data_IF_904107202731
#
_entry.id   IF_904107202731
#
_cell.length_a   1.000
_cell.length_b   1.000
_cell.length_c   1.000
_cell.angle_alpha   90.00
_cell.angle_beta   90.00
_cell.angle_gamma   90.00
#
_symmetry.space_group_name_H-M   'P 1'
#
loop_
_entity.id
_entity.type
_entity.pdbx_description
1 polymer ?
#
# COMPACT_ATOMS: atom_id res chain seq x y z
N UNK A 1 -29.68 -0.81 -15.79
CA UNK A 1 -28.98 -0.94 -14.36
C UNK A 1 -28.60 -2.57 -13.88
N UNK A 2 -27.65 -2.76 -14.24
CA UNK A 2 -27.24 -4.27 -14.26
C UNK A 2 -26.76 -4.51 -12.79
N UNK A 3 -27.34 -5.27 -11.96
CA UNK A 3 -26.94 -5.48 -10.28
C UNK A 3 -25.79 -6.74 -10.73
N UNK A 4 -24.55 -6.14 -10.10
CA UNK A 4 -23.45 -6.69 -9.37
C UNK A 4 -23.64 -7.62 -8.78
N UNK A 5 -23.85 -9.18 -8.65
CA UNK A 5 -23.92 -9.60 -7.74
C UNK A 5 -22.72 -10.31 -7.36
N UNK A 6 -21.79 -9.90 -6.45
CA UNK A 6 -20.82 -10.69 -6.06
C UNK A 6 -20.78 -12.17 -5.63
N UNK A 7 -20.01 -13.01 -6.48
CA UNK A 7 -20.23 -14.29 -6.22
C UNK A 7 -19.23 -14.22 -4.89
N UNK A 8 -19.73 -15.27 -4.14
CA UNK A 8 -19.50 -15.72 -2.86
C UNK A 8 -18.19 -17.07 -3.13
N UNK A 9 -17.15 -16.93 -2.46
CA UNK A 9 -16.48 -17.97 -2.60
C UNK A 9 -16.95 -19.45 -2.24
N UNK A 10 -16.98 -20.14 -3.28
CA UNK A 10 -17.08 -21.85 -2.83
C UNK A 10 -15.84 -22.18 -2.31
N UNK A 11 -16.18 -22.38 -0.91
CA UNK A 11 -15.84 -23.08 -0.02
C UNK A 11 -14.60 -24.20 -0.39
N UNK A 12 -13.36 -24.09 -0.91
CA UNK A 12 -12.62 -25.17 -1.00
C UNK A 12 -11.39 -24.56 -1.73
N UNK A 13 -10.37 -25.61 -0.60
CA UNK A 13 -8.88 -24.92 -0.52
C UNK A 13 -8.50 -24.05 -0.18
N UNK A 14 -8.28 -23.50 0.94
CA UNK A 14 -7.39 -23.16 1.87
C UNK A 14 -6.96 -21.62 1.32
N UNK A 15 -7.87 -20.38 0.50
CA UNK A 15 -7.44 -19.52 0.14
C UNK A 15 -7.17 -18.11 1.46
N UNK A 16 -6.20 -18.78 1.94
CA UNK A 16 -5.21 -17.00 3.37
C UNK A 16 -4.87 -16.18 2.55
N UNK A 17 -4.94 -15.11 2.64
CA UNK A 17 -4.23 -13.43 2.33
C UNK A 17 -3.08 -13.72 2.63
N UNK A 18 -1.97 -13.05 1.83
CA UNK A 18 -0.27 -13.20 1.71
C UNK A 18 0.33 -13.05 2.87
N UNK A 19 -0.51 -12.22 4.17
CA UNK A 19 -0.28 -12.01 5.17
C UNK A 19 -0.37 -13.05 6.32
N UNK A 20 -1.53 -14.26 5.54
CA UNK A 20 -2.11 -15.14 6.87
C UNK A 20 -0.89 -16.09 7.29
N UNK A 21 0.35 -15.68 6.09
CA UNK A 21 1.41 -17.66 6.48
C UNK A 21 2.94 -16.91 6.69
N UNK A 22 3.12 -15.94 7.43
CA UNK A 22 4.01 -15.68 8.47
C UNK A 22 3.65 -16.00 9.78
N UNK A 23 4.11 -17.35 9.72
CA UNK A 23 4.12 -18.09 11.04
C UNK A 23 5.56 -17.75 11.87
N UNK A 24 5.40 -17.07 13.05
CA UNK A 24 6.26 -16.10 13.50
C UNK A 24 7.24 -17.16 14.47
N UNK A 25 6.54 -18.85 14.21
CA UNK A 25 7.45 -20.18 14.20
C UNK A 25 9.15 -20.30 13.92
N UNK A 26 9.29 -19.29 12.72
CA UNK A 26 10.81 -19.96 11.85
C UNK A 26 11.68 -18.75 11.97
N UNK A 27 11.31 -17.57 12.57
CA UNK A 27 12.22 -16.73 13.06
C UNK A 27 13.61 -17.38 14.11
N UNK A 28 14.66 -17.34 14.11
CA UNK A 28 15.69 -17.30 15.24
C UNK A 28 15.56 -16.59 16.40
N UNK A 29 15.17 -17.20 17.49
CA UNK A 29 15.02 -16.27 19.06
C UNK A 29 15.94 -14.63 18.94
N UNK A 30 16.42 -14.75 18.45
CA UNK A 30 17.21 -13.07 18.23
C UNK A 30 16.72 -12.11 17.60
N UNK A 31 15.87 -12.41 16.63
CA UNK A 31 14.61 -11.58 15.97
C UNK A 31 13.59 -11.28 16.38
N UNK A 32 13.08 -11.88 17.81
CA UNK A 32 12.34 -11.10 18.83
C UNK A 32 12.53 -10.20 19.99
N UNK A 33 14.29 -9.59 19.96
CA UNK A 33 14.76 -8.75 20.53
C UNK A 33 15.79 -7.92 20.21
N UNK A 34 15.54 -7.50 19.05
CA UNK A 34 16.47 -6.40 18.42
C UNK A 34 16.30 -5.14 19.19
N UNK A 35 17.02 -4.65 19.62
CA UNK A 35 17.33 -3.44 20.37
C UNK A 35 17.78 -2.44 19.14
N UNK A 36 16.42 -1.51 19.10
CA UNK A 36 17.38 -0.16 18.10
C UNK A 36 18.93 0.00 18.02
N UNK A 37 19.54 -0.39 17.56
CA UNK A 37 20.91 0.17 17.59
C UNK A 37 20.81 1.58 18.37
N UNK A 38 21.50 2.03 18.94
CA UNK A 38 22.09 3.03 19.62
C UNK A 38 22.31 4.31 17.93
N UNK A 39 22.79 3.95 16.94
CA UNK A 39 23.05 5.05 16.25
C UNK A 39 21.79 5.25 15.86
N UNK A 40 20.62 4.43 15.63
CA UNK A 40 19.41 5.10 15.34
C UNK A 40 19.20 5.70 16.04
N UNK A 41 19.40 6.35 17.07
CA UNK A 41 18.52 7.09 17.92
C UNK A 41 18.60 8.55 18.13
N UNK A 42 20.07 8.86 17.05
CA UNK A 42 20.22 10.25 16.61
C UNK A 42 19.40 10.67 15.30
N UNK A 43 18.97 9.93 14.26
CA UNK A 43 17.93 9.78 13.31
C UNK A 43 16.85 9.66 13.70
N UNK A 44 16.06 9.05 14.60
CA UNK A 44 14.98 9.20 15.06
C UNK A 44 14.22 10.30 14.52
N UNK A 45 14.74 11.62 14.91
CA UNK A 45 13.73 12.80 14.21
C UNK A 45 13.30 12.92 12.77
N UNK A 46 14.70 12.92 12.13
CA UNK A 46 14.53 13.34 10.80
C UNK A 46 13.44 11.46 9.84
N UNK A 47 13.80 10.54 10.41
CA UNK A 47 12.69 9.54 9.85
C UNK A 47 11.29 9.44 10.53
N UNK A 48 10.92 10.18 11.78
CA UNK A 48 10.02 10.38 11.98
C UNK A 48 9.58 11.55 11.81
N UNK A 49 9.79 12.31 11.00
CA UNK A 49 9.06 13.41 10.48
C UNK A 49 8.90 13.65 9.26
N UNK A 50 9.84 12.66 8.10
CA UNK A 50 9.65 12.30 7.20
C UNK A 50 7.95 11.60 6.64
N UNK A 51 7.65 12.40 5.85
CA UNK A 51 6.09 12.03 5.94
C UNK A 51 5.44 10.91 4.36
N UNK A 52 6.14 10.19 4.23
CA UNK A 52 6.54 9.06 2.74
C UNK A 52 7.29 8.32 3.67
N UNK A 53 6.91 6.76 2.65
CA UNK A 53 7.74 5.58 2.88
C UNK A 53 9.12 6.00 2.07
N UNK A 54 10.01 5.31 2.65
CA UNK A 54 11.52 5.93 1.82
C UNK A 54 11.62 4.92 0.94
N UNK A 55 11.35 5.67 -0.48
CA UNK A 55 12.46 4.39 -1.43
C UNK A 55 13.22 3.76 -1.42
N UNK A 56 12.96 2.66 -1.58
CA UNK A 56 14.18 0.97 -1.66
C UNK A 56 14.72 1.79 -2.57
N UNK A 57 16.30 1.27 -1.72
CA UNK A 57 17.07 1.64 -2.68
C UNK A 57 18.07 0.20 -2.71
N UNK A 58 18.37 -0.73 -3.80
CA UNK A 58 19.52 -1.53 -3.97
C UNK A 58 20.65 -1.51 -3.29
N UNK A 59 21.03 -2.27 -2.45
CA UNK A 59 22.88 -2.11 -1.93
C UNK A 59 23.51 -2.22 -3.35
N UNK A 60 24.62 -1.45 -3.31
CA UNK A 60 25.46 -1.85 -4.39
C UNK A 60 26.36 -3.05 -4.83
N UNK A 61 26.70 -3.50 -3.36
CA UNK A 61 26.72 -5.44 -3.36
C UNK A 61 25.35 -6.03 -4.40
N UNK A 62 24.57 -5.93 -4.19
CA UNK A 62 23.47 -6.71 -4.12
C UNK A 62 23.08 -6.26 -6.30
N UNK A 63 23.52 -5.13 -6.51
CA UNK A 63 23.12 -4.48 -7.92
C UNK A 63 24.28 -5.25 -8.18
N UNK A 64 25.84 -4.91 -8.23
CA UNK A 64 26.59 -5.75 -8.29
C UNK A 64 26.68 -7.45 -8.85
N UNK A 65 26.12 -8.03 -7.47
CA UNK A 65 26.34 -9.25 -7.77
C UNK A 65 24.90 -9.65 -8.53
N UNK A 66 23.75 -9.12 -9.28
CA UNK A 66 22.96 -9.30 -10.28
C UNK A 66 23.25 -9.15 -11.14
N UNK A 67 24.13 -8.05 -11.66
CA UNK A 67 24.57 -7.52 -12.94
C UNK A 67 26.22 -8.59 -13.42
N UNK A 68 26.79 -9.09 -12.38
CA UNK A 68 28.45 -10.10 -12.24
C UNK A 68 27.71 -11.70 -12.29
N UNK A 69 26.29 -11.61 -12.16
CA UNK A 69 25.92 -13.08 -12.15
C UNK A 69 25.73 -13.64 -13.44
N UNK A 70 26.84 -15.08 -13.80
CA UNK A 70 27.06 -15.67 -15.32
C UNK A 70 25.45 -16.25 -15.18
N UNK A 71 24.75 -16.75 -14.40
CA UNK A 71 23.70 -17.55 -14.32
C UNK A 71 22.85 -17.13 -14.75
N UNK A 72 22.20 -15.65 -14.22
CA UNK A 72 21.13 -14.74 -14.45
C UNK A 72 21.09 -14.18 -16.13
N UNK A 73 22.76 -14.03 -16.42
CA UNK A 73 22.85 -13.27 -17.84
C UNK A 73 21.75 -12.80 -18.90
N UNK A 74 21.38 -11.71 -17.44
CA UNK A 74 20.28 -10.43 -18.15
C UNK A 74 21.41 -9.53 -18.96
N UNK A 75 20.78 -9.14 -20.05
CA UNK A 75 21.91 -8.42 -20.85
C UNK A 75 22.18 -7.12 -20.75
N UNK A 76 23.44 -6.46 -20.61
CA UNK A 76 23.68 -5.31 -19.80
C UNK A 76 22.52 -3.71 -20.24
N UNK A 77 22.42 -3.99 -21.38
CA UNK A 77 21.27 -3.31 -21.94
C UNK A 77 20.51 -2.81 -20.88
N UNK A 78 19.22 -4.36 -21.04
CA UNK A 78 18.36 -4.44 -20.25
C UNK A 78 19.02 -4.26 -18.52
N UNK A 79 19.78 -4.88 -18.36
CA UNK A 79 20.00 -3.85 -16.90
C UNK A 79 20.29 -2.54 -16.72
N UNK A 80 20.95 -2.16 -17.71
CA UNK A 80 20.92 -0.21 -17.70
C UNK A 80 19.85 -0.06 -17.96
N UNK A 81 19.14 0.06 -18.46
CA UNK A 81 17.10 0.18 -19.11
C UNK A 81 16.53 -0.16 -17.37
N UNK A 82 16.82 -1.19 -16.19
CA UNK A 82 16.45 -1.25 -15.37
C UNK A 82 16.98 0.09 -14.04
N UNK A 83 18.49 -0.20 -14.39
CA UNK A 83 18.89 0.93 -13.42
C UNK A 83 18.37 2.40 -13.81
N UNK A 84 18.50 2.80 -15.11
CA UNK A 84 17.62 4.28 -15.42
C UNK A 84 16.50 4.28 -14.87
N UNK A 85 15.80 3.33 -15.05
CA UNK A 85 14.27 3.53 -14.84
C UNK A 85 14.07 3.53 -13.22
N UNK A 86 14.77 3.26 -12.44
CA UNK A 86 14.65 3.45 -10.53
C UNK A 86 15.10 4.78 -10.47
N UNK A 87 16.55 5.08 -11.12
CA UNK A 87 17.00 6.63 -11.22
C UNK A 87 16.15 7.59 -11.47
N UNK A 88 15.23 7.45 -12.18
CA UNK A 88 14.12 8.27 -12.80
C UNK A 88 12.91 8.62 -12.12
N UNK A 89 13.05 7.34 -11.74
CA UNK A 89 11.48 7.43 -10.10
C UNK A 89 11.94 7.99 -9.22
N UNK A 90 13.11 7.76 -8.23
CA UNK A 90 14.10 8.28 -7.52
C UNK A 90 13.95 10.00 -7.41
N UNK A 91 14.21 10.62 -9.15
CA UNK A 91 14.37 11.58 -9.04
C UNK A 91 12.84 12.78 -9.28
N UNK A 92 11.95 11.59 -9.69
CA UNK A 92 10.59 12.42 -9.80
C UNK A 92 9.87 12.98 -8.17
N UNK A 93 10.65 11.98 -7.21
CA UNK A 93 9.90 11.87 -5.99
C UNK A 93 11.05 12.74 -5.02
N UNK A 94 12.24 13.49 -5.76
CA UNK A 94 13.00 14.06 -5.20
C UNK A 94 13.93 13.61 -4.28
N UNK A 95 14.54 12.00 -4.69
CA UNK A 95 14.96 11.24 -3.96
C UNK A 95 16.71 10.99 -4.22
N UNK A 96 17.02 11.34 -5.22
CA UNK A 96 18.32 11.34 -5.82
C UNK A 96 19.05 12.74 -5.26
N UNK A 97 20.28 12.18 -4.48
CA UNK A 97 21.56 13.16 -3.92
C UNK A 97 21.92 14.27 -5.06
N UNK A 98 22.29 13.23 -6.24
CA UNK A 98 22.80 14.43 -7.71
C UNK A 98 21.55 14.95 -7.91
N UNK A 99 22.00 16.34 -8.82
CA UNK A 99 21.18 16.89 -9.41
C UNK A 99 21.60 17.03 -10.53
N UNK A 100 22.61 16.06 -11.07
CA UNK A 100 22.65 15.83 -13.03
C UNK A 100 21.88 15.01 -13.17
N UNK A 101 21.34 15.25 -14.58
CA UNK A 101 20.21 14.36 -15.43
C UNK A 101 20.44 12.99 -15.04
N UNK A 102 19.45 12.17 -15.11
CA UNK A 102 19.72 11.01 -15.02
C UNK A 102 20.60 10.18 -15.89
N UNK A 103 20.29 10.38 -17.90
CA UNK A 103 21.51 9.79 -18.25
C UNK A 103 22.97 10.17 -18.57
N UNK A 104 23.34 10.91 -17.60
CA UNK A 104 24.44 11.58 -17.26
C UNK A 104 24.67 11.05 -16.10
N UNK A 105 24.02 10.76 -15.01
CA UNK A 105 24.27 9.97 -13.65
C UNK A 105 24.55 8.30 -14.08
N UNK A 106 23.58 7.31 -15.39
CA UNK A 106 23.95 6.04 -16.06
C UNK A 106 25.17 6.22 -16.61
N UNK A 107 25.66 7.19 -17.07
CA UNK A 107 26.96 7.21 -18.22
C UNK A 107 28.20 7.18 -17.13
N UNK A 108 28.44 7.72 -15.76
CA UNK A 108 28.85 7.80 -14.60
C UNK A 108 28.82 6.13 -13.94
N UNK A 109 27.53 5.76 -13.39
CA UNK A 109 27.54 4.61 -13.01
C UNK A 109 28.30 3.64 -14.33
N UNK A 110 27.74 3.87 -15.23
CA UNK A 110 28.29 2.46 -16.56
C UNK A 110 29.33 2.94 -17.50
N UNK A 111 30.80 3.40 -17.28
CA UNK A 111 31.58 4.26 -17.40
C UNK A 111 32.13 3.22 -18.99
N UNK A 112 32.25 2.08 -18.85
CA UNK A 112 32.13 1.30 -19.95
C UNK A 112 31.29 -0.06 -19.97
N UNK A 113 31.12 -1.39 -20.84
CA UNK A 113 30.79 -2.20 -21.19
C UNK A 113 31.30 -3.19 -20.01
N UNK A 114 30.82 -4.11 -19.29
CA UNK A 114 31.05 -4.74 -17.98
C UNK A 114 31.45 -4.12 -17.05
N UNK A 115 31.59 -2.25 -17.13
CA UNK A 115 31.74 -1.60 -15.71
C UNK A 115 30.94 -1.19 -14.95
N UNK A 116 30.75 -1.29 -13.54
CA UNK A 116 30.34 -0.56 -12.73
C UNK A 116 31.02 0.43 -11.26
N UNK A 117 30.81 1.27 -11.70
CA UNK A 117 31.48 2.14 -10.56
C UNK A 117 30.56 2.28 -9.27
N UNK A 118 31.36 1.70 -8.57
CA UNK A 118 30.48 2.00 -6.92
C UNK A 118 30.74 3.30 -6.25
N UNK A 119 31.92 4.28 -7.04
CA UNK A 119 32.09 5.77 -6.18
C UNK A 119 30.29 6.30 -6.73
N UNK A 120 30.40 6.50 -7.93
CA UNK A 120 29.37 7.19 -8.71
C UNK A 120 27.95 6.62 -8.42
N UNK A 121 27.70 5.04 -8.05
CA UNK A 121 26.63 4.61 -7.66
C UNK A 121 26.10 5.24 -6.50
N UNK A 122 26.96 5.51 -5.60
CA UNK A 122 26.44 5.68 -4.33
C UNK A 122 26.68 7.55 -4.40
N UNK A 123 27.50 7.88 -5.12
CA UNK A 123 27.17 9.38 -5.27
C UNK A 123 26.25 10.20 -5.45
N UNK A 124 25.50 9.04 -6.76
CA UNK A 124 24.22 9.72 -7.20
C UNK A 124 22.87 9.60 -6.00
N UNK A 125 23.36 9.09 -4.81
CA UNK A 125 22.31 8.09 -3.71
C UNK A 125 22.52 8.64 -2.81
N UNK A 126 21.49 8.89 -1.61
CA UNK A 126 21.31 9.09 -0.27
C UNK A 126 22.10 8.26 1.07
N UNK A 127 22.87 7.42 0.89
CA UNK A 127 23.45 6.35 1.76
C UNK A 127 23.38 6.31 2.49
N UNK A 128 23.06 8.05 3.32
CA UNK A 128 22.73 7.85 5.06
C UNK A 128 21.58 7.20 5.39
N UNK A 129 20.35 7.47 3.99
CA UNK A 129 19.09 6.77 4.27
C UNK A 129 19.01 5.25 4.19
N UNK A 130 19.96 4.33 3.67
CA UNK A 130 19.98 3.12 3.20
C UNK A 130 20.35 2.05 4.95
N UNK A 131 21.08 2.81 5.83
CA UNK A 131 20.92 2.29 7.25
C UNK A 131 19.97 2.31 7.85
N UNK A 132 18.26 3.44 7.85
CA UNK A 132 17.80 3.37 8.09
C UNK A 132 16.42 2.42 7.65
N UNK A 133 16.59 2.16 6.46
CA UNK A 133 15.73 1.02 5.62
C UNK A 133 15.98 -0.21 5.51
N UNK A 134 17.01 -0.65 5.21
CA UNK A 134 17.23 -2.03 5.78
C UNK A 134 18.46 -2.89 6.45
N UNK A 135 17.75 -3.53 7.45
CA UNK A 135 18.85 -4.47 8.09
C UNK A 135 18.38 -5.87 7.54
N UNK A 136 16.76 -6.71 7.19
CA UNK A 136 16.45 -7.68 6.98
C UNK A 136 14.85 -7.04 6.14
N UNK A 137 14.25 -7.70 4.69
CA UNK A 137 13.09 -8.28 4.65
C UNK A 137 12.56 -8.65 5.75
N UNK A 138 12.99 -9.80 6.37
CA UNK A 138 12.55 -10.49 7.51
C UNK A 138 11.99 -9.39 8.63
N UNK A 139 12.41 -7.84 8.68
CA UNK A 139 11.82 -7.06 9.77
C UNK A 139 10.91 -6.46 9.50
N UNK A 140 10.24 -6.68 8.06
CA UNK A 140 9.04 -5.86 7.56
C UNK A 140 7.39 -6.38 8.57
N UNK A 141 7.96 -7.27 9.58
CA UNK A 141 6.37 -7.72 10.19
C UNK A 141 7.29 -8.13 11.39
N UNK A 142 7.00 -7.32 11.97
CA UNK A 142 7.62 -7.09 13.63
C UNK A 142 7.08 -6.67 14.31
N UNK A 143 7.03 -7.00 15.94
CA UNK A 143 5.94 -7.07 16.93
C UNK A 143 6.64 -5.28 17.74
N UNK A 144 5.49 -4.65 18.15
CA UNK A 144 5.13 -3.39 18.38
C UNK A 144 6.66 -3.05 19.73
N UNK A 145 7.00 -2.02 19.37
CA UNK A 145 8.46 -2.29 21.09
C UNK A 145 7.63 -1.94 22.15
N UNK A 146 7.86 -2.72 22.70
CA UNK A 146 6.93 -3.23 24.10
C UNK A 146 7.18 -2.06 25.38
N UNK A 147 8.42 -1.66 25.45
CA UNK A 147 8.88 -0.54 26.75
C UNK A 147 8.01 0.54 26.09
N UNK A 148 8.21 1.31 24.47
CA UNK A 148 8.28 3.05 24.21
C UNK A 148 6.70 2.82 23.88
N UNK A 149 6.12 1.80 22.86
CA UNK A 149 5.45 1.78 21.99
C UNK A 149 4.39 1.69 22.03
N UNK A 150 4.04 0.38 22.46
CA UNK A 150 3.15 -0.58 23.37
C UNK A 150 2.02 0.36 24.21
N UNK A 151 2.32 1.13 24.90
CA UNK A 151 1.84 1.74 26.27
C UNK A 151 1.28 2.79 25.94
N UNK A 152 1.54 3.01 24.42
CA UNK A 152 0.71 4.29 23.99
C UNK A 152 0.10 4.28 23.10
N UNK A 153 0.03 3.15 22.26
CA UNK A 153 -0.91 2.68 21.50
C UNK A 153 -1.96 1.39 21.89
N UNK A 154 -1.48 0.95 23.10
CA UNK A 154 -2.66 0.43 24.28
C UNK A 154 -3.66 1.65 24.49
N UNK A 155 -3.12 2.30 25.38
CA UNK A 155 -3.92 3.92 25.47
C UNK A 155 -4.79 4.42 24.81
N UNK A 156 -4.01 4.71 23.43
CA UNK A 156 -4.90 4.72 21.93
C UNK A 156 -5.95 4.03 21.65
N UNK A 157 -5.95 2.64 21.72
CA UNK A 157 -6.65 1.38 21.34
C UNK A 157 -7.94 1.83 22.23
N UNK A 158 -7.41 1.77 23.83
CA UNK A 158 -8.82 1.87 24.96
C UNK A 158 -9.50 3.38 24.22
N UNK A 159 -8.97 4.47 24.04
CA UNK A 159 -9.87 5.56 23.79
C UNK A 159 -10.46 5.21 22.21
N UNK A 160 -9.96 4.73 21.57
CA UNK A 160 -10.59 3.90 20.27
C UNK A 160 -12.18 3.03 20.80
N UNK A 161 -11.94 2.03 21.51
CA UNK A 161 -12.92 1.58 21.83
C UNK A 161 -13.67 2.48 22.84
N UNK A 162 -13.67 3.36 23.48
CA UNK A 162 -14.57 3.94 23.73
C UNK A 162 -15.09 5.02 22.49
N UNK A 163 -14.99 5.60 21.96
CA UNK A 163 -15.55 6.52 20.84
C UNK A 163 -16.25 5.46 19.88
N UNK A 164 -15.96 4.10 19.93
CA UNK A 164 -16.85 2.94 18.97
C UNK A 164 -17.93 3.17 19.85
N UNK A 165 -17.85 2.49 21.00
CA UNK A 165 -18.65 2.43 22.32
C UNK A 165 -19.62 3.80 22.39
N UNK A 166 -19.20 5.20 22.28
CA UNK A 166 -20.28 6.03 22.13
C UNK A 166 -20.92 6.20 20.50
N UNK A 167 -20.31 6.00 19.80
CA UNK A 167 -20.88 6.08 18.18
C UNK A 167 -21.95 4.81 18.20
N UNK A 168 -21.65 3.59 18.60
CA UNK A 168 -22.82 2.64 18.82
C UNK A 168 -24.15 3.01 19.72
N UNK A 169 -24.00 3.87 20.22
CA UNK A 169 -25.13 4.25 21.10
C UNK A 169 -25.25 5.65 20.67
N UNK A 170 -25.15 6.60 19.60
CA UNK A 170 -25.48 7.84 18.76
C UNK A 170 -26.60 7.47 17.88
N UNK A 171 -27.79 7.34 18.54
CA UNK A 171 -28.96 6.91 17.77
C UNK A 171 -28.65 8.18 16.43
N UNK A 172 -29.19 9.28 16.74
CA UNK A 172 -29.08 10.43 15.95
C UNK A 172 -28.13 10.12 14.61
N UNK A 173 -26.42 10.52 15.35
CA UNK A 173 -25.39 10.41 14.68
C UNK A 173 -25.51 9.22 13.58
N UNK A 174 -25.76 8.36 13.93
CA UNK A 174 -25.76 6.83 13.16
C UNK A 174 -27.04 6.95 12.06
N UNK A 175 -27.77 7.77 12.30
CA UNK A 175 -28.86 8.20 11.24
C UNK A 175 -28.34 8.74 10.21
N UNK A 176 -27.59 9.89 11.05
CA UNK A 176 -27.07 11.13 9.95
C UNK A 176 -25.71 10.69 9.46
N UNK A 177 -25.36 9.37 9.45
CA UNK A 177 -24.35 8.72 8.78
C UNK A 177 -24.60 7.95 7.81
N UNK A 178 -25.48 7.05 8.50
CA UNK A 178 -25.88 5.41 7.55
C UNK A 178 -27.41 5.47 7.12
N UNK A 179 -27.89 6.63 7.74
CA UNK A 179 -29.65 6.31 7.41
C UNK A 179 -30.34 5.66 7.57
N UNK A 180 -31.11 4.53 6.83
CA UNK A 180 -32.09 3.27 7.46
C UNK A 180 -31.35 2.37 8.25
N UNK A 181 -29.70 2.10 7.98
CA UNK A 181 -28.86 1.21 8.28
C UNK A 181 -28.07 1.44 9.52
N UNK A 182 -28.96 2.45 9.99
CA UNK A 182 -28.33 3.09 11.57
C UNK A 182 -27.97 1.69 12.89
N UNK A 183 -29.13 1.01 12.95
CA UNK A 183 -29.22 -0.24 13.60
C UNK A 183 -27.92 -1.41 13.70
N UNK A 184 -27.85 -1.51 12.29
CA UNK A 184 -26.83 -2.44 10.97
C UNK A 184 -24.98 -1.39 11.99
N UNK A 185 -25.30 -0.34 11.61
CA UNK A 185 -24.03 0.51 12.02
C UNK A 185 -23.61 0.28 13.59
N UNK A 186 -25.07 0.33 14.33
CA UNK A 186 -24.70 0.10 15.62
C UNK A 186 -24.81 -0.98 15.87
N UNK A 187 -24.93 -1.97 15.40
CA UNK A 187 -23.82 -3.37 15.88
C UNK A 187 -22.22 -3.55 15.32
N UNK A 188 -22.48 -3.00 14.16
CA UNK A 188 -20.72 -2.89 13.55
C UNK A 188 -19.97 -2.39 14.28
N UNK A 189 -20.02 -1.06 15.23
CA UNK A 189 -19.60 -0.60 15.91
C UNK A 189 -19.47 -1.01 17.19
N UNK A 190 -20.01 -1.78 18.16
CA UNK A 190 -19.87 -2.91 19.14
C UNK A 190 -19.19 -4.31 18.52
N UNK A 191 -19.10 -4.79 17.35
CA UNK A 191 -17.95 -5.32 16.41
C UNK A 191 -16.80 -5.16 16.78
N UNK A 192 -16.81 -3.35 16.73
CA UNK A 192 -15.45 -2.98 16.28
C UNK A 192 -14.95 -2.92 17.29
N UNK A 193 -15.43 -2.14 19.03
CA UNK A 193 -14.82 -2.15 19.81
C UNK A 193 -14.44 -3.53 20.22
N UNK A 194 -15.43 -4.77 20.23
CA UNK A 194 -14.87 -6.10 20.87
C UNK A 194 -13.66 -6.35 20.25
N UNK A 195 -13.51 -5.78 19.14
CA UNK A 195 -11.85 -6.38 17.67
C UNK A 195 -11.22 -5.60 18.77
N UNK A 196 -11.29 -4.09 18.46
CA UNK A 196 -9.93 -3.47 19.30
C UNK A 196 -10.03 -3.91 20.75
N UNK A 197 -10.66 -4.46 21.60
CA UNK A 197 -10.17 -4.92 22.73
C UNK A 197 -9.72 -6.49 22.72
N UNK A 198 -9.82 -7.33 21.87
CA UNK A 198 -9.14 -8.53 21.62
C UNK A 198 -7.84 -8.53 20.70
N UNK A 199 -7.71 -7.30 20.10
CA UNK A 199 -5.85 -7.02 19.17
C UNK A 199 -5.63 -6.43 20.80
N UNK A 200 -5.84 -5.60 21.71
CA UNK A 200 -5.32 -4.67 23.12
C UNK A 200 -4.84 -5.84 23.70
N UNK A 201 -5.44 -7.01 23.68
CA UNK A 201 -5.06 -8.32 25.04
C UNK A 201 -3.79 -8.52 24.78
N UNK A 202 -3.74 -8.82 23.33
CA UNK A 202 -2.32 -9.64 22.82
C UNK A 202 -1.84 -9.03 21.30
N UNK A 203 -1.37 -7.99 21.93
CA UNK A 203 -0.45 -7.17 20.95
C UNK A 203 0.38 -7.53 20.09
N UNK A 204 1.20 -8.74 20.97
CA UNK A 204 2.20 -9.28 20.42
C UNK A 204 1.99 -10.50 19.01
N UNK A 205 0.69 -10.89 19.29
CA UNK A 205 -0.12 -11.79 18.59
C UNK A 205 -0.88 -11.40 16.94
N UNK A 206 -1.54 -10.23 17.67
CA UNK A 206 -2.50 -9.52 16.70
C UNK A 206 -1.96 -8.16 16.08
N UNK A 207 -0.87 -7.71 16.60
CA UNK A 207 -0.33 -6.57 16.07
C UNK A 207 1.31 -6.89 15.76
N UNK A 208 1.34 -6.30 14.27
CA UNK A 208 2.57 -5.91 13.96
C UNK A 208 2.77 -4.77 13.23
N UNK A 209 4.33 -4.28 12.96
CA UNK A 209 4.05 -3.15 12.47
C UNK A 209 5.47 -3.25 11.50
N UNK A 210 6.06 -2.42 10.83
CA UNK A 210 7.54 -2.09 10.51
C UNK A 210 8.36 -0.89 10.48
N UNK A 211 9.03 -1.34 11.68
CA UNK A 211 10.22 0.05 12.03
C UNK A 211 11.31 0.39 10.97
N UNK A 212 11.33 0.04 9.65
CA UNK A 212 11.97 -0.01 8.97
C UNK A 212 11.98 0.87 7.60
N UNK A 213 10.24 1.08 7.65
CA UNK A 213 9.17 1.97 6.95
C UNK A 213 9.28 1.42 5.46
N UNK A 214 9.46 -0.19 5.68
CA UNK A 214 9.39 -1.06 4.25
C UNK A 214 8.27 -1.70 4.24
N UNK A 215 7.25 -0.72 4.51
CA UNK A 215 6.00 -1.41 4.74
C UNK A 215 5.26 -1.49 3.13
N UNK A 216 4.22 -2.46 2.84
CA UNK A 216 3.91 -2.36 1.53
C UNK A 216 2.87 -1.76 1.09
N UNK A 217 2.38 -1.32 2.33
CA UNK A 217 0.99 -0.16 1.93
C UNK A 217 1.41 1.05 2.08
N UNK A 218 2.26 1.80 0.72
CA UNK A 218 2.91 2.85 0.57
C UNK A 218 1.53 3.86 0.59
N UNK A 219 1.84 4.65 1.51
CA UNK A 219 0.94 5.85 1.78
C UNK A 219 -0.60 5.53 2.73
N UNK A 220 -0.30 4.19 3.22
CA UNK A 220 -1.61 3.96 4.52
C UNK A 220 -1.00 4.27 5.45
N UNK A 221 -2.21 4.04 6.51
CA UNK A 221 -2.27 4.49 8.04
C UNK A 221 -2.00 2.85 8.62
N UNK A 222 -2.05 1.38 7.42
CA UNK A 222 -1.82 0.20 8.37
C UNK A 222 -2.87 -0.38 7.30
N UNK A 223 -3.06 -1.99 7.41
CA UNK A 223 -3.99 -2.54 7.21
C UNK A 223 -4.21 -3.43 8.06
N UNK A 224 -5.09 -4.33 7.91
CA UNK A 224 -5.96 -5.22 8.61
C UNK A 224 -6.40 -6.49 7.67
N UNK A 225 -6.04 -8.02 8.30
CA UNK A 225 -5.96 -9.61 7.89
C UNK A 225 -7.40 -9.95 8.52
N UNK A 226 -8.61 -9.94 7.62
CA UNK A 226 -9.22 -11.03 8.12
C UNK A 226 -9.26 -12.18 8.95
N UNK A 227 -8.17 -13.12 7.59
CA UNK A 227 -8.04 -14.43 7.75
C UNK A 227 -7.25 -14.76 9.29
N UNK A 228 -6.22 -13.83 9.62
CA UNK A 228 -5.59 -13.49 11.08
C UNK A 228 -5.96 -13.31 11.88
N UNK A 229 -6.77 -12.09 11.87
CA UNK A 229 -7.34 -11.34 12.67
C UNK A 229 -6.30 -10.27 13.26
N UNK A 230 -5.44 -10.26 12.19
CA UNK A 230 -4.21 -9.33 12.50
C UNK A 230 -4.06 -7.88 12.28
N UNK A 231 -3.44 -6.32 12.19
CA UNK A 231 -3.42 -5.49 12.37
C UNK A 231 -1.79 -5.15 12.04
N UNK A 232 -1.49 -5.00 10.54
CA UNK A 232 -0.42 -4.10 10.56
C UNK A 232 -0.30 -2.37 10.54
N UNK A 233 0.38 -1.87 11.29
CA UNK A 233 0.71 -0.17 11.30
C UNK A 233 1.90 0.06 10.78
N UNK A 234 1.46 1.14 10.34
CA UNK A 234 2.48 2.10 9.83
C UNK A 234 3.52 2.52 10.96
N UNK A 235 5.04 2.64 11.02
CA UNK A 235 5.58 2.55 12.14
C UNK A 235 4.99 4.01 13.21
N UNK A 236 4.33 5.18 12.51
CA UNK A 236 3.82 6.40 12.82
C UNK A 236 2.87 6.15 13.95
N UNK A 237 1.75 5.41 13.55
CA UNK A 237 0.58 4.70 14.23
C UNK A 237 1.41 4.26 15.05
N UNK A 238 1.82 3.11 15.01
CA UNK A 238 2.45 2.27 16.27
C UNK A 238 3.26 3.07 17.31
N UNK A 239 3.59 3.88 16.70
CA UNK A 239 4.51 5.04 17.72
C UNK A 239 3.42 6.12 18.31
N UNK A 240 2.37 6.03 17.60
CA UNK A 240 1.24 7.47 18.02
C UNK A 240 1.79 8.37 17.75
N UNK A 241 2.46 8.96 16.92
CA UNK A 241 3.02 10.22 16.63
C UNK A 241 1.90 11.31 16.89
N UNK A 242 1.04 10.80 15.97
CA UNK A 242 -0.84 11.93 16.35
C UNK A 242 -1.62 10.77 16.94
N UNK A 243 -2.34 11.16 18.05
CA UNK A 243 -2.69 10.10 18.91
C UNK A 243 -4.18 10.63 18.03
N UNK A 244 -4.36 11.55 17.64
CA UNK A 244 -6.09 11.57 17.28
C UNK A 244 -5.93 10.62 15.63
N UNK A 245 -5.45 10.59 14.53
CA UNK A 245 -5.09 9.77 13.33
C UNK A 245 -5.09 8.47 14.12
N UNK A 246 -4.07 8.05 14.96
CA UNK A 246 -3.76 6.78 15.11
C UNK A 246 -5.13 6.00 16.00
N UNK A 247 -5.77 6.85 16.68
CA UNK A 247 -7.26 6.55 17.11
C UNK A 247 -8.30 6.19 15.95
N UNK A 248 -8.10 7.10 14.88
CA UNK A 248 -9.31 6.79 13.52
C UNK A 248 -8.67 5.55 12.84
N UNK A 249 -7.25 5.26 12.87
CA UNK A 249 -6.46 4.01 11.75
C UNK A 249 -7.16 3.23 12.25
N UNK A 250 -6.99 3.02 13.25
CA UNK A 250 -7.12 1.44 14.43
C UNK A 250 -8.29 1.00 14.28
N UNK A 251 -9.38 2.29 14.20
CA UNK A 251 -11.04 1.92 14.04
C UNK A 251 -11.24 1.91 13.24
N UNK A 252 -10.93 2.27 11.93
CA UNK A 252 -10.65 1.81 10.42
C UNK A 252 -9.88 0.09 10.08
N UNK A 253 -8.87 -0.51 11.00
CA UNK A 253 -8.36 -1.06 10.74
C UNK A 253 -9.56 -2.27 11.51
N UNK A 254 -9.62 -2.09 12.65
CA UNK A 254 -10.41 -2.92 13.00
C UNK A 254 -11.88 -3.26 12.51
N UNK A 255 -12.86 -1.96 11.72
CA UNK A 255 -13.59 -2.71 10.96
C UNK A 255 -13.55 -3.62 9.91
N UNK A 256 -12.43 -3.76 9.13
CA UNK A 256 -12.30 -4.93 8.81
C UNK A 256 -12.01 -6.37 9.15
N UNK A 257 -11.84 -5.91 10.53
CA UNK A 257 -11.42 -7.50 11.38
C UNK A 257 -13.07 -7.65 11.56
N UNK A 258 -13.78 -7.16 12.13
CA UNK A 258 -15.56 -6.92 12.63
C UNK A 258 -16.34 -7.74 11.48
N UNK A 259 -16.18 -7.15 10.82
CA UNK A 259 -17.14 -8.04 9.26
C UNK A 259 -16.20 -7.93 7.98
N UNK A 260 -16.02 -9.26 7.71
CA UNK A 260 -15.80 -9.65 6.08
C UNK A 260 -16.06 -8.70 5.02
N UNK A 261 -17.36 -8.42 5.36
CA UNK A 261 -17.98 -7.77 4.19
C UNK A 261 -17.46 -5.97 4.53
N UNK A 262 -17.03 -5.71 5.46
CA UNK A 262 -16.48 -4.03 5.77
C UNK A 262 -15.03 -4.00 4.90
N UNK A 263 -14.90 -3.21 3.91
CA UNK A 263 -14.29 -2.73 2.66
C UNK A 263 -13.99 -1.48 2.52
N UNK A 264 -12.70 -1.31 1.60
CA UNK A 264 -12.19 0.00 1.50
C UNK A 264 -12.49 0.86 0.10
N UNK A 265 -13.77 0.73 0.29
CA UNK A 265 -14.81 1.39 -1.06
C UNK A 265 -14.58 2.64 -1.29
N UNK A 266 -14.20 3.86 -0.12
CA UNK A 266 -14.09 4.96 -0.19
C UNK A 266 -13.26 5.42 0.36
N UNK A 267 -12.59 7.00 0.40
CA UNK A 267 -11.67 7.07 1.69
C UNK A 267 -12.40 8.23 2.28
N UNK A 268 -12.30 8.52 3.56
CA UNK A 268 -12.73 10.01 3.88
C UNK A 268 -12.24 11.15 3.15
N UNK A 269 -10.98 10.96 2.25
CA UNK A 269 -10.69 12.41 1.37
C UNK A 269 -11.08 12.20 0.39
N UNK A 270 -11.32 11.16 -0.01
CA UNK A 270 -11.84 11.20 -1.55
C UNK A 270 -13.58 11.45 -2.13
N UNK A 271 -13.65 12.09 -3.15
CA UNK A 271 -14.60 12.95 -3.69
C UNK A 271 -15.65 12.21 -3.50
N UNK A 272 -17.29 12.21 -3.33
CA UNK A 272 -18.14 11.98 -2.77
C UNK A 272 -18.21 10.90 -2.30
N UNK A 273 -17.53 10.95 -1.04
CA UNK A 273 -17.39 10.29 0.17
C UNK A 273 -18.80 10.37 1.20
N UNK A 274 -19.39 11.55 0.89
CA UNK A 274 -20.63 12.10 1.75
C UNK A 274 -21.59 11.47 1.02
N UNK A 275 -21.76 11.13 -0.17
CA UNK A 275 -22.58 10.95 -1.55
C UNK A 275 -23.04 9.70 -1.55
N UNK A 276 -22.38 8.98 -1.03
CA UNK A 276 -22.41 7.18 -1.14
C UNK A 276 -23.91 6.61 -0.26
N UNK A 277 -23.65 5.75 -1.29
CA UNK A 277 -25.18 5.16 -1.10
C UNK A 277 -25.23 4.05 0.39
N UNK A 278 -26.21 4.26 1.35
CA UNK A 278 -26.54 3.79 2.72
C UNK A 278 -25.30 2.25 2.82
N UNK A 279 -26.20 1.48 1.51
CA UNK A 279 -25.50 0.08 1.65
C UNK A 279 -24.52 -0.17 1.30
N UNK A 280 -23.52 1.04 0.56
CA UNK A 280 -21.74 0.96 0.58
C UNK A 280 -21.24 1.06 1.88
N UNK A 281 -21.87 2.31 2.32
CA UNK A 281 -21.71 2.74 3.88
C UNK A 281 -21.42 2.16 4.85
N UNK A 282 -22.67 0.96 4.63
CA UNK A 282 -22.34 -0.25 5.92
C UNK A 282 -20.94 -1.40 5.41
N UNK A 283 -20.87 -1.40 4.76
CA UNK A 283 -20.01 -1.97 3.76
C UNK A 283 -18.41 -1.11 3.84
N UNK A 284 -18.20 -0.16 4.42
CA UNK A 284 -17.20 0.37 4.29
C UNK A 284 -16.40 0.84 5.58
N UNK A 285 -14.95 0.65 5.77
CA UNK A 285 -14.37 0.93 6.77
C UNK A 285 -14.26 2.82 7.01
N UNK A 286 -14.34 3.09 5.96
CA UNK A 286 -13.82 4.95 6.37
C UNK A 286 -15.27 5.32 7.12
N UNK A 287 -16.60 4.96 6.81
CA UNK A 287 -17.40 5.27 7.02
C UNK A 287 -17.29 4.83 8.86
N UNK A 288 -17.31 4.23 9.05
CA UNK A 288 -16.80 4.11 10.88
C UNK A 288 -16.03 4.91 11.50
N UNK A 289 -15.15 5.34 10.65
CA UNK A 289 -14.48 6.46 11.46
C UNK A 289 -15.33 7.71 11.71
N UNK A 290 -16.27 7.91 10.60
CA UNK A 290 -17.25 9.34 10.73
C UNK A 290 -17.54 10.04 12.56
N UNK A 291 -18.28 8.73 12.99
CA UNK A 291 -18.57 9.32 13.77
C UNK A 291 -17.63 9.72 15.48
N UNK A 292 -16.72 8.77 15.36
CA UNK A 292 -15.17 8.84 16.06
C UNK A 292 -14.82 10.82 15.45
N UNK A 293 -14.60 10.63 14.38
CA UNK A 293 -13.90 11.62 14.29
C UNK A 293 -14.88 13.38 14.65
N UNK A 294 -16.26 13.28 14.69
CA UNK A 294 -17.30 14.40 14.92
C UNK A 294 -16.51 14.67 16.38
N UNK A 295 -16.95 13.10 17.08
CA UNK A 295 -16.43 13.10 18.68
C UNK A 295 -14.99 13.81 19.08
N UNK A 296 -14.21 13.59 18.44
CA UNK A 296 -12.48 14.33 18.23
C UNK A 296 -12.15 15.31 17.57
N UNK A 297 -13.83 15.94 17.20
CA UNK A 297 -13.89 17.53 16.27
C UNK A 297 -12.68 17.88 15.14
N UNK A 298 -12.96 16.51 14.60
CA UNK A 298 -11.77 16.53 13.00
C UNK A 298 -12.67 16.14 11.97
N UNK A 299 -13.81 15.90 11.86
CA UNK A 299 -14.47 15.46 10.92
C UNK A 299 -14.90 16.77 10.06
N UNK A 300 -14.81 16.14 8.28
CA UNK A 300 -14.81 17.30 7.66
C UNK A 300 -16.29 17.62 7.20
N UNK A 301 -17.20 16.72 7.78
CA UNK A 301 -18.78 17.05 7.55
C UNK A 301 -19.51 16.72 8.64
N UNK A 302 -20.29 18.26 8.61
CA UNK A 302 -20.95 18.80 9.82
C UNK A 302 -22.31 18.76 9.54
N UNK A 303 -22.68 17.92 8.37
CA UNK A 303 -23.94 17.53 9.10
C UNK A 303 -24.58 16.04 8.21
N UNK A 304 -25.68 15.72 7.66
CA UNK A 304 -26.02 14.13 7.57
C UNK A 304 -25.44 13.96 6.03
N UNK A 305 -24.42 12.79 5.95
CA UNK A 305 -24.65 12.32 5.11
C UNK A 305 -25.42 11.44 4.01
N UNK A 306 -26.45 12.43 2.95
CA UNK A 306 -27.47 11.75 2.34
C UNK A 306 -26.60 11.33 1.13
N UNK A 307 -27.00 10.17 0.48
CA UNK A 307 -27.63 9.53 -0.51
C UNK A 307 -26.80 10.45 -1.90
N UNK A 308 -26.33 10.46 -2.79
CA UNK A 308 -26.31 11.11 -3.90
C UNK A 308 -26.15 13.03 -3.62
N UNK A 309 -25.98 13.11 -2.46
CA UNK A 309 -25.57 14.50 -2.27
C UNK A 309 -24.14 15.34 -1.74
N UNK A 310 -24.04 15.84 -2.28
CA UNK A 310 -22.52 16.41 -1.98
C UNK A 310 -22.05 17.42 -0.76
N UNK A 311 -21.05 17.40 -0.03
CA UNK A 311 -20.87 18.39 1.14
C UNK A 311 -21.56 20.16 0.77
N UNK A 312 -22.36 20.47 1.42
CA UNK A 312 -22.70 21.99 1.31
C UNK A 312 -24.47 21.62 0.65
N UNK A 313 -24.94 20.15 0.24
CA UNK A 313 -26.64 20.28 0.13
C UNK A 313 -26.82 20.17 -1.54
N UNK A 314 -25.44 20.10 -2.53
CA UNK A 314 -25.53 20.31 -3.65
C UNK A 314 -25.91 18.58 -4.25
N UNK A 315 -26.61 18.64 -5.35
CA UNK A 315 -26.26 16.98 -5.77
C UNK A 315 -25.38 16.40 -6.79
N UNK A 316 -24.83 15.56 -6.12
CA UNK A 316 -23.68 14.80 -6.80
C UNK A 316 -23.88 14.45 -8.43
N UNK A 317 -23.10 15.74 -8.94
CA UNK A 317 -23.00 16.09 -10.38
C UNK A 317 -22.67 14.51 -10.80
N UNK A 318 -22.68 14.67 -12.52
CA UNK A 318 -22.19 13.76 -13.43
C UNK A 318 -20.84 13.52 -13.52
N UNK A 319 -20.38 14.70 -13.18
CA UNK A 319 -18.60 14.52 -13.12
C UNK A 319 -18.38 14.21 -11.31
N UNK A 320 -19.17 14.56 -10.65
CA UNK A 320 -18.77 13.78 -9.10
C UNK A 320 -18.49 12.43 -9.38
N UNK A 321 -20.20 11.68 -9.81
CA UNK A 321 -19.86 10.18 -9.91
C UNK A 321 -18.82 9.75 -10.80
N UNK A 322 -18.46 9.93 -12.15
CA UNK A 322 -17.24 9.49 -12.65
C UNK A 322 -16.28 9.85 -11.92
N UNK A 323 -15.84 10.48 -11.32
CA UNK A 323 -14.39 11.01 -10.37
C UNK A 323 -14.39 9.90 -9.24
N UNK A 324 -15.34 9.84 -8.68
CA UNK A 324 -15.45 8.62 -7.58
C UNK A 324 -15.24 7.32 -8.26
N UNK A 325 -15.58 6.67 -9.46
CA UNK A 325 -15.66 5.40 -10.11
C UNK A 325 -14.24 5.77 -10.51
N UNK A 326 -13.59 6.64 -11.07
CA UNK A 326 -11.68 6.92 -11.52
C UNK A 326 -10.94 6.95 -10.31
N UNK A 327 -11.29 7.12 -9.04
CA UNK A 327 -10.64 6.79 -8.02
C UNK A 327 -10.69 5.58 -7.54
N UNK A 328 -11.90 4.69 -7.52
CA UNK A 328 -11.92 3.39 -7.19
C UNK A 328 -11.50 2.49 -7.94
N UNK A 329 -11.53 2.90 -9.10
CA UNK A 329 -10.93 2.14 -10.52
C UNK A 329 -8.79 2.00 -10.27
N UNK A 330 -8.56 3.01 -9.77
CA UNK A 330 -6.97 3.63 -9.58
C UNK A 330 -7.09 3.07 -8.27
N UNK A 331 -7.76 2.61 -7.20
CA UNK A 331 -7.17 2.48 -6.10
C UNK A 331 -7.29 0.96 -6.44
N UNK A 332 -8.27 -0.09 -6.93
CA UNK A 332 -7.84 -1.14 -7.25
C UNK A 332 -6.41 -1.78 -7.71
N UNK A 333 -6.14 -0.59 -8.66
CA UNK A 333 -4.89 -0.78 -9.43
C UNK A 333 -3.69 -0.81 -8.55
N UNK A 334 -3.72 0.32 -7.58
CA UNK A 334 -2.99 0.01 -6.63
C UNK A 334 -2.64 -0.89 -5.38
N UNK A 335 -3.60 -1.13 -5.04
CA UNK A 335 -3.65 -2.81 -3.86
C UNK A 335 -3.34 -3.87 -4.92
N UNK A 336 -3.76 -4.10 -6.41
CA UNK A 336 -3.01 -5.12 -6.90
C UNK A 336 -1.34 -5.32 -7.21
N UNK A 337 -1.21 -3.43 -7.47
CA UNK A 337 0.22 -3.30 -7.01
C UNK A 337 1.11 -3.39 -6.23
N UNK A 338 0.19 -3.31 -4.99
CA UNK A 338 0.98 -3.81 -3.25
C UNK A 338 1.45 -5.11 -2.93
N UNK A 339 0.01 -5.89 -3.55
CA UNK A 339 0.28 -7.40 -4.18
C UNK A 339 1.10 -8.19 -4.75
N UNK A 340 1.38 -7.45 -5.72
CA UNK A 340 2.15 -7.99 -6.57
C UNK A 340 4.02 -7.42 -5.89
N UNK A 341 3.88 -6.30 -5.62
CA UNK A 341 4.83 -6.45 -5.05
C UNK A 341 5.20 -6.84 -3.86
N UNK A 342 4.04 -7.10 -3.03
CA UNK A 342 4.54 -8.07 -1.26
C UNK A 342 4.45 -9.70 -2.65
N UNK A 343 4.31 -9.94 -3.44
CA UNK A 343 4.54 -11.66 -4.18
C UNK A 343 5.79 -11.78 -4.26
N UNK A 344 6.18 -10.78 -4.99
CA UNK A 344 8.08 -10.68 -5.48
C UNK A 344 8.71 -10.87 -4.27
N UNK A 345 8.39 -10.10 -3.08
CA UNK A 345 8.91 -9.72 -1.77
C UNK A 345 9.02 -11.19 -1.64
N UNK A 346 7.86 -11.72 -0.83
CA UNK A 346 7.97 -13.44 -0.53
C UNK A 346 9.01 -14.22 -1.24
N UNK A 347 8.37 -14.01 -2.44
CA UNK A 347 9.45 -14.84 -3.40
C UNK A 347 11.24 -14.92 -3.29
N UNK A 348 11.33 -13.46 -3.11
CA UNK A 348 12.92 -13.39 -2.80
C UNK A 348 13.04 -13.67 -1.39
N UNK A 349 12.24 -13.47 -0.73
CA UNK A 349 12.75 -13.83 0.94
C UNK A 349 12.96 -15.59 0.91
N UNK A 350 12.00 -16.14 0.33
CA UNK A 350 12.29 -17.33 0.47
C UNK A 350 13.51 -18.04 -0.30
N UNK A 351 13.56 -17.85 -1.53
CA UNK A 351 15.15 -18.08 -2.06
C UNK A 351 16.33 -17.75 -1.31
N UNK A 352 16.47 -16.51 -0.93
CA UNK A 352 17.63 -16.37 -0.17
C UNK A 352 17.31 -17.07 1.53
N UNK A 353 16.73 -17.63 1.70
CA UNK A 353 16.75 -18.68 2.52
C UNK A 353 16.61 -20.35 1.84
N UNK A 354 17.29 -20.14 0.36
CA UNK A 354 17.32 -21.65 -0.09
C UNK A 354 15.66 -22.56 -0.41
N UNK A 355 15.02 -21.72 -0.79
CA UNK A 355 13.78 -22.06 -0.99
C UNK A 355 13.41 -21.81 -2.17
N UNK A 356 13.43 -22.91 -3.17
CA UNK A 356 13.04 -21.67 -4.44
C UNK A 356 11.34 -22.48 -5.11
N UNK A 357 10.44 -23.19 -4.14
CA UNK A 357 9.48 -23.56 -4.44
C UNK A 357 8.78 -22.57 -4.43
N UNK A 358 8.49 -21.42 -4.18
CA UNK A 358 7.61 -20.45 -4.63
C UNK A 358 7.63 -19.54 -5.68
N UNK A 359 8.82 -19.74 -6.13
CA UNK A 359 9.15 -19.18 -7.09
C UNK A 359 8.79 -20.26 -8.48
N UNK A 360 8.89 -21.50 -8.48
CA UNK A 360 8.63 -22.07 -9.17
C UNK A 360 6.76 -22.59 -9.43
N UNK A 361 6.64 -22.50 -8.40
CA UNK A 361 4.69 -22.43 -7.94
C UNK A 361 4.28 -21.24 -8.76
N UNK A 362 5.01 -20.16 -9.00
CA UNK A 362 4.30 -18.80 -9.30
C UNK A 362 5.15 -18.54 -10.58
N UNK A 363 5.87 -19.69 -10.95
CA UNK A 363 6.83 -18.98 -11.97
C UNK A 363 6.56 -18.01 -13.70
N UNK A 364 5.17 -18.98 -13.95
CA UNK A 364 4.51 -18.33 -15.14
C UNK A 364 3.77 -16.38 -14.83
N UNK A 365 2.84 -16.42 -13.62
CA UNK A 365 2.72 -15.35 -13.31
C UNK A 365 3.97 -14.60 -12.80
N UNK A 366 4.99 -14.82 -12.17
CA UNK A 366 6.47 -13.90 -12.32
C UNK A 366 6.53 -13.66 -13.12
N UNK A 367 6.57 -14.24 -14.31
CA UNK A 367 7.42 -13.93 -15.59
C UNK A 367 6.36 -12.87 -16.40
N UNK A 368 4.97 -13.34 -16.39
CA UNK A 368 4.08 -12.23 -16.47
C UNK A 368 4.00 -10.85 -16.19
N UNK A 369 3.80 -11.05 -14.59
CA UNK A 369 4.69 -9.65 -13.78
C UNK A 369 5.91 -8.64 -14.29
N UNK A 370 6.55 -9.60 -14.70
CA UNK A 370 8.14 -8.85 -14.73
C UNK A 370 7.99 -8.51 -16.31
N UNK A 371 7.20 -8.34 -17.17
CA UNK A 371 6.97 -8.15 -18.85
C UNK A 371 6.31 -7.26 -18.74
N UNK A 372 5.25 -6.95 -17.49
CA UNK A 372 4.55 -5.83 -17.91
C UNK A 372 5.31 -4.43 -16.76
N UNK A 373 5.95 -4.81 -15.79
CA UNK A 373 6.51 -4.38 -14.75
C UNK A 373 7.92 -4.03 -15.23
N UNK A 374 8.39 -4.26 -16.67
CA UNK A 374 9.90 -4.13 -16.49
C UNK A 374 10.77 -4.98 -15.62
N UNK A 375 10.24 -5.94 -15.35
CA UNK A 375 11.53 -6.22 -14.22
C UNK A 375 12.34 -7.56 -14.81
N UNK A 376 13.32 -8.28 -14.41
CA UNK A 376 14.32 -8.71 -15.04
C UNK A 376 14.30 -10.05 -15.04
N UNK A 377 13.27 -11.00 -14.61
CA UNK A 377 13.52 -12.01 -14.41
C UNK A 377 12.76 -12.77 -15.98
N UNK A 378 12.18 -11.90 -16.69
CA UNK A 378 11.91 -12.73 -18.22
C UNK A 378 13.17 -12.79 -18.69
N UNK A 379 13.72 -12.02 -18.15
CA UNK A 379 15.61 -11.58 -19.50
C UNK A 379 16.68 -12.48 -18.86
N UNK A 380 16.27 -13.29 -17.77
CA UNK A 380 17.14 -14.26 -17.09
C UNK A 380 17.25 -15.28 -17.44
N UNK A 381 18.04 -16.19 -17.69
CA UNK A 381 18.44 -17.57 -18.23
C UNK A 381 17.56 -18.58 -17.80
N UNK A 382 16.36 -19.16 -18.44
CA UNK A 382 15.49 -20.19 -17.85
C UNK A 382 16.29 -20.78 -16.80
N UNK A 383 17.14 -21.11 -16.75
CA UNK A 383 17.91 -22.54 -15.30
C UNK A 383 18.63 -21.43 -14.04
N UNK A 384 18.66 -20.22 -14.45
CA UNK A 384 18.92 -19.27 -13.23
C UNK A 384 17.90 -18.66 -12.78
N UNK A 385 16.77 -18.16 -13.34
CA UNK A 385 15.67 -17.32 -13.06
C UNK A 385 15.45 -17.36 -11.25
N UNK A 386 15.38 -16.34 -11.12
CA UNK A 386 14.99 -16.26 -9.66
C UNK A 386 14.38 -14.15 -9.83
N UNK A 387 13.65 -13.75 -8.56
CA UNK A 387 13.63 -12.20 -8.34
C UNK A 387 15.17 -12.22 -7.71
N UNK A 388 15.44 -11.09 -8.48
CA UNK A 388 16.28 -9.91 -7.59
C UNK A 388 16.23 -8.94 -6.57
N UNK A 389 16.98 -8.41 -6.18
CA UNK A 389 16.95 -6.97 -5.30
C UNK A 389 16.54 -6.06 -6.20
N UNK A 390 16.77 -5.86 -7.57
CA UNK A 390 17.05 -5.30 -8.67
C UNK A 390 15.06 -5.23 -8.56
N UNK A 391 14.53 -6.14 -8.97
CA UNK A 391 12.98 -6.87 -9.22
C UNK A 391 12.17 -6.37 -8.12
N UNK A 392 12.35 -6.17 -7.29
CA UNK A 392 11.67 -5.91 -5.70
C UNK A 392 11.81 -4.52 -5.83
N UNK A 393 12.80 -4.00 -5.74
CA UNK A 393 12.66 -2.25 -6.14
C UNK A 393 11.99 -1.61 -7.21
N UNK A 394 12.18 -1.96 -8.23
CA UNK A 394 11.34 -1.70 -9.91
C UNK A 394 9.73 -2.07 -9.13
N UNK A 395 9.19 -3.22 -8.84
CA UNK A 395 7.71 -3.50 -7.94
C UNK A 395 7.43 -2.46 -7.39
N UNK A 396 8.04 -2.02 -5.57
CA UNK A 396 7.23 -1.28 -4.97
C UNK A 396 7.55 -0.10 -5.74
N UNK A 397 8.61 0.59 -6.77
CA UNK A 397 8.60 1.82 -6.89
C UNK A 397 7.20 2.26 -8.17
N UNK A 398 6.61 0.93 -8.62
CA UNK A 398 5.50 1.36 -9.31
C UNK A 398 4.41 1.21 -8.03
N UNK A 399 4.10 0.62 -7.24
CA UNK A 399 3.11 0.37 -6.41
C UNK A 399 3.03 1.77 -5.90
N UNK A 400 4.20 2.85 -5.44
CA UNK A 400 4.10 4.16 -5.28
C UNK A 400 3.94 5.01 -6.70
N UNK A 401 3.76 4.88 -7.67
CA UNK A 401 3.75 5.47 -8.46
C UNK A 401 1.97 5.79 -8.62
N UNK A 402 1.53 4.48 -8.56
CA UNK A 402 0.12 4.47 -8.55
C UNK A 402 -0.66 5.12 -7.47
N UNK A 403 -0.09 5.55 -6.10
CA UNK A 403 -0.30 6.55 -5.44
C UNK A 403 -0.90 7.49 -5.70
N UNK A 404 0.76 8.15 -6.74
CA UNK A 404 0.97 9.47 -7.05
C UNK A 404 0.07 9.89 -8.68
N UNK A 405 -0.60 8.49 -8.78
CA UNK A 405 -1.36 8.75 -9.95
C UNK A 405 -3.01 8.84 -9.59
N UNK A 406 -3.15 8.81 -8.03
CA UNK A 406 -4.29 8.57 -7.61
C UNK A 406 -4.83 10.20 -7.28
N UNK A 407 -3.94 11.15 -7.21
CA UNK A 407 -4.32 12.08 -6.88
C UNK A 407 -4.24 13.19 -7.75
N UNK A 408 -3.31 12.64 -8.84
CA UNK A 408 -3.20 13.30 -10.12
C UNK A 408 -4.94 13.60 -10.52
N UNK A 409 -5.48 12.76 -10.60
CA UNK A 409 -7.37 12.79 -11.35
C UNK A 409 -7.80 14.24 -11.24
N UNK A 410 -7.74 14.68 -9.35
CA UNK A 410 -8.40 15.89 -8.79
C UNK A 410 -8.33 17.07 -9.88
N UNK A 411 -7.12 16.95 -10.38
CA UNK A 411 -6.78 18.70 -11.47
C UNK A 411 -6.24 18.21 -12.85
N UNK A 412 -7.38 16.93 -13.55
CA UNK A 412 -7.56 16.93 -14.89
C UNK A 412 -9.18 17.20 -15.38
N UNK A 413 -8.99 18.42 -16.35
CA UNK A 413 -10.61 18.77 -16.71
C UNK A 413 -11.22 17.75 -17.03
N UNK A 414 -12.98 18.31 -16.95
CA UNK A 414 -13.73 16.86 -17.17
C UNK A 414 -13.73 17.57 -18.31
N UNK A 415 -14.43 16.48 -19.32
CA UNK A 415 -14.27 16.72 -20.91
C UNK A 415 -16.06 17.38 -20.64
N UNK A 416 -16.57 17.78 -21.78
CA UNK A 416 -17.07 18.75 -21.85
C UNK A 416 -18.86 17.60 -22.11
N UNK A 417 -20.16 17.93 -21.99
CA UNK A 417 -20.65 16.97 -22.00
C UNK A 417 -21.11 16.61 -23.24
N UNK A 418 -20.74 15.63 -23.30
CA UNK A 418 -21.34 14.29 -24.53
C UNK A 418 -21.90 12.95 -24.09
N UNK A 419 -21.72 12.29 -24.92
CA UNK A 419 -22.51 10.75 -25.21
C UNK A 419 -21.38 9.86 -25.00
N UNK A 420 -20.81 10.36 -24.32
CA UNK A 420 -19.72 9.35 -23.60
C UNK A 420 -20.57 8.62 -22.71
N UNK A 421 -20.27 7.38 -22.26
CA UNK A 421 -21.05 6.65 -20.94
C UNK A 421 -19.79 6.94 -19.67
N UNK A 422 -20.63 6.90 -18.50
CA UNK A 422 -20.19 6.94 -17.21
C UNK A 422 -18.18 5.84 -17.39
N UNK A 423 -18.94 4.99 -17.87
CA UNK A 423 -17.44 4.14 -18.09
C UNK A 423 -16.39 4.53 -19.27
N UNK A 424 -16.79 5.01 -19.61
CA UNK A 424 -15.66 5.48 -21.05
C UNK A 424 -15.30 6.93 -20.69
N UNK A 425 -16.02 7.82 -19.78
CA UNK A 425 -15.45 9.13 -18.77
C UNK A 425 -14.49 8.55 -17.59
N UNK A 426 -15.08 8.02 -17.16
CA UNK A 426 -14.02 6.57 -16.22
C UNK A 426 -12.49 6.32 -16.68
N UNK A 427 -12.45 5.98 -17.97
CA UNK A 427 -11.54 5.41 -18.71
C UNK A 427 -10.67 6.39 -19.36
N UNK A 428 -11.28 7.38 -19.82
CA UNK A 428 -10.68 8.81 -20.15
C UNK A 428 -9.97 9.00 -19.04
N UNK A 429 -10.74 9.73 -17.81
CA UNK A 429 -10.18 10.09 -16.53
C UNK A 429 -8.35 9.30 -16.40
N UNK A 430 -8.54 8.26 -16.55
CA UNK A 430 -7.35 7.02 -15.96
C UNK A 430 -6.60 7.10 -17.11
N UNK A 431 -6.72 7.18 -18.20
CA UNK A 431 -5.30 7.70 -19.48
C UNK A 431 -4.88 8.93 -19.30
N UNK A 432 -6.05 10.20 -19.20
CA UNK A 432 -5.09 11.36 -19.22
C UNK A 432 -4.31 11.47 -17.72
N UNK A 433 -4.98 10.65 -16.55
CA UNK A 433 -3.84 10.54 -15.18
C UNK A 433 -2.96 10.05 -15.38
N UNK A 434 -2.71 9.17 -16.32
CA UNK A 434 -1.57 8.12 -16.83
C UNK A 434 -0.34 8.89 -17.80
N UNK A 435 -0.70 9.89 -18.63
CA UNK A 435 -0.01 10.83 -19.72
C UNK A 435 0.18 12.07 -18.71
N UNK A 436 -0.49 12.50 -17.48
CA UNK A 436 0.20 13.55 -16.66
C UNK A 436 1.11 13.38 -15.62
N UNK A 437 0.86 11.85 -15.26
CA UNK A 437 1.74 11.39 -14.74
C UNK A 437 3.19 11.28 -14.86
N UNK A 438 2.82 10.24 -15.88
CA UNK A 438 3.92 9.74 -16.56
C UNK A 438 4.89 8.92 -16.15
N UNK A 439 5.22 8.38 -14.65
CA UNK A 439 5.56 7.86 -14.29
C UNK A 439 6.19 6.56 -13.68
N UNK A 440 4.79 5.49 -14.09
CA UNK A 440 4.89 4.11 -14.16
C UNK A 440 5.94 3.97 -15.45
N UNK A 441 5.82 3.23 -16.15
CA UNK A 441 6.53 3.03 -17.30
C UNK A 441 6.90 3.91 -18.34
N UNK A 442 6.57 5.02 -18.50
CA UNK A 442 6.72 6.02 -19.54
C UNK A 442 6.61 6.16 -21.32
N UNK A 443 5.02 5.28 -20.88
CA UNK A 443 4.61 4.54 -21.62
C UNK A 443 3.26 4.63 -21.67
N UNK A 444 2.43 5.62 -21.69
CA UNK A 444 0.97 5.94 -21.53
C UNK A 444 -0.03 4.27 -22.25
N UNK A 445 0.18 3.63 -23.52
CA UNK A 445 -0.22 2.47 -23.90
C UNK A 445 0.10 1.44 -22.91
N UNK A 446 1.22 1.11 -22.22
CA UNK A 446 2.05 0.19 -21.82
C UNK A 446 1.20 0.27 -19.98
N UNK A 447 1.22 1.69 -19.35
CA UNK A 447 0.90 1.71 -18.36
C UNK A 447 -0.56 1.60 -18.75
N UNK A 448 -1.50 1.86 -19.16
CA UNK A 448 -2.50 1.65 -19.44
C UNK A 448 -3.24 0.48 -19.57
N UNK A 449 -2.00 -0.36 -20.03
CA UNK A 449 -2.41 -2.35 -19.99
C UNK A 449 -1.88 -2.65 -18.45
N UNK A 450 -0.88 -2.25 -18.18
CA UNK A 450 -0.16 -2.56 -16.54
C UNK A 450 -1.72 -2.26 -15.63
N UNK A 451 -2.44 -0.87 -15.62
CA UNK A 451 -3.01 -0.44 -14.97
C UNK A 451 -4.13 -1.14 -15.04
N UNK A 452 -5.18 -1.88 -16.05
CA UNK A 452 -5.83 -2.47 -16.80
C UNK A 452 -5.73 -4.10 -16.29
N UNK A 453 -4.46 -4.59 -15.86
CA UNK A 453 -3.94 -5.91 -15.77
C UNK A 453 -4.03 -5.92 -14.16
N UNK A 454 -3.58 -4.91 -13.34
CA UNK A 454 -3.82 -4.36 -12.13
C UNK A 454 -4.80 -4.79 -11.47
N UNK A 455 -6.02 -3.54 -12.14
CA UNK A 455 -7.74 -3.86 -11.74
C UNK A 455 -8.37 -5.11 -12.26
N UNK A 456 -7.84 -6.04 -13.08
CA UNK A 456 -8.14 -7.70 -13.12
C UNK A 456 -7.83 -8.19 -12.18
N UNK A 457 -6.53 -8.16 -11.51
CA UNK A 457 -5.89 -8.68 -11.10
C UNK A 457 -5.96 -8.95 -9.19
N UNK A 458 -7.20 -7.54 -8.89
CA UNK A 458 -6.98 -6.87 -7.91
C UNK A 458 -7.78 -8.35 -7.00
N UNK A 459 -7.06 -8.82 -5.51
CA UNK A 459 -7.60 -9.72 -4.86
C UNK A 459 -7.51 -11.11 -5.59
N UNK A 460 -6.87 -11.40 -6.54
CA UNK A 460 -6.40 -12.74 -6.99
C UNK A 460 -5.18 -12.87 -7.08
N UNK A 461 -4.62 -12.41 -6.72
CA UNK A 461 -2.65 -13.10 -6.51
C UNK A 461 -2.40 -13.49 -5.48
N UNK A 462 -1.57 -14.74 -5.89
CA UNK A 462 -1.40 -15.63 -4.94
C UNK A 462 -0.84 -15.06 -3.76
N UNK A 463 -1.17 -15.49 -2.44
CA UNK A 463 0.04 -15.52 -1.34
C UNK A 463 1.67 -16.39 -1.65
N UNK A 464 2.70 -15.70 -0.90
CA UNK A 464 4.22 -16.45 -0.63
C UNK A 464 4.15 -16.52 1.08
#
# INVERSE_FOLDING_TARGET
>A
MTTYHSKQRAAGAGTTSAAAHVKSSHLPDNNRKTALPSAMNAHLPAVMTASNPKFRLPEFSSVKSTYTDKKLKIPEASFQAHVTRLLERMAAEKRLKSSDPVPVIIKKIFPSPGKLDEAEFNAALDISQRSVIYKSIADSHTTVEPKVDKPKLDKAMSEAEKLCNNAAKNAAGLTEVFGAQDKVAAGHYGKIEKKLSDVRKDMDKFLTTDYNLDDSEVGLGGYALFATQEIHLLTKVAQVTDPVKTKITVIHEAAHLADSSIDDQVYYTDSGFEAVPESEKIANAAHFEELPRRELKVSNFPGPLKPGVMKGGAAATREDIVRTLTGKHLRKAWDAAVDTFTLVRGVRKEAMAGNDKPFKDNQALLEEISKLEDLSIHEQAKKGRTVTDLDMVIAESIAHSYQALRRTVKGISFPAPGALTNDQLKDHLVAEAIKKENNLLKDPARDKKLTDWMVAHYRSLPSV
#
